data_IF_521583471057
#
_entry.id   IF_521583471057
#
_cell.length_a   1.000
_cell.length_b   1.000
_cell.length_c   1.000
_cell.angle_alpha   90.00
_cell.angle_beta   90.00
_cell.angle_gamma   90.00
#
_symmetry.space_group_name_H-M   'P 1'
#
loop_
_entity.id
_entity.type
_entity.pdbx_description
1 polymer ?
#
# COMPACT_ATOMS: atom_id res chain seq x y z
N UNK A 1 40.41 -11.82 -24.22
CA UNK A 1 38.31 -11.10 -24.53
C UNK A 1 37.58 -11.67 -24.03
N UNK A 2 37.21 -12.10 -22.89
CA UNK A 2 36.08 -12.94 -21.85
C UNK A 2 34.72 -12.59 -21.98
N UNK A 3 33.92 -12.43 -23.10
CA UNK A 3 32.74 -12.67 -23.14
C UNK A 3 32.02 -13.10 -22.11
N UNK A 4 31.11 -12.32 -21.07
CA UNK A 4 30.59 -12.76 -20.21
C UNK A 4 28.97 -13.18 -20.70
N UNK A 5 28.88 -14.75 -20.96
CA UNK A 5 27.39 -15.21 -21.37
C UNK A 5 26.05 -14.03 -21.63
N UNK A 6 25.51 -13.99 -22.84
CA UNK A 6 24.47 -13.26 -22.57
C UNK A 6 23.17 -13.41 -21.85
N UNK A 7 23.27 -14.66 -21.51
CA UNK A 7 22.30 -15.19 -21.03
C UNK A 7 22.38 -16.22 -19.82
N UNK A 8 23.43 -15.66 -18.89
CA UNK A 8 23.33 -15.90 -17.73
C UNK A 8 22.01 -15.29 -16.64
N UNK A 9 20.87 -16.24 -16.53
CA UNK A 9 19.94 -15.75 -15.51
C UNK A 9 20.32 -15.74 -14.25
N UNK A 10 20.64 -14.33 -13.26
CA UNK A 10 21.07 -14.52 -12.48
C UNK A 10 20.29 -15.33 -11.43
N UNK A 11 21.09 -15.51 -10.33
CA UNK A 11 20.22 -16.71 -9.46
C UNK A 11 19.28 -16.01 -8.82
N UNK A 12 17.94 -16.39 -8.82
CA UNK A 12 17.26 -15.67 -7.95
C UNK A 12 17.55 -15.75 -6.65
N UNK A 13 18.03 -15.23 -5.56
CA UNK A 13 18.54 -15.70 -4.30
C UNK A 13 16.94 -14.65 -3.12
N UNK A 14 15.82 -15.57 -3.01
CA UNK A 14 15.14 -14.87 -2.10
C UNK A 14 15.71 -13.75 -0.74
N UNK A 15 16.69 -14.17 0.04
CA UNK A 15 17.12 -13.72 0.82
C UNK A 15 17.91 -12.22 0.09
N UNK A 16 17.91 -11.88 -0.59
CA UNK A 16 18.12 -10.11 -1.17
C UNK A 16 17.11 -10.14 -1.91
N UNK A 17 15.96 -10.44 -2.52
CA UNK A 17 14.66 -10.12 -3.21
C UNK A 17 14.03 -8.82 -2.63
N UNK A 18 14.61 -7.62 -2.41
CA UNK A 18 13.26 -6.08 -1.71
C UNK A 18 12.72 -5.95 -2.52
N UNK A 19 11.21 -5.55 -2.38
CA UNK A 19 10.61 -4.65 -2.81
C UNK A 19 10.80 -2.82 -2.98
N UNK A 20 10.40 -2.64 -4.33
CA UNK A 20 10.66 -0.75 -3.95
C UNK A 20 10.20 -0.59 -3.16
N UNK A 21 10.94 0.87 -2.73
CA UNK A 21 10.82 1.09 -0.95
C UNK A 21 8.84 1.96 -1.27
N UNK A 22 9.14 2.61 -2.87
CA UNK A 22 7.90 3.22 -3.44
C UNK A 22 6.98 2.22 -3.37
N UNK A 23 6.69 0.77 -3.83
CA UNK A 23 5.66 0.57 -3.83
C UNK A 23 5.14 -0.06 -2.20
N UNK A 24 5.65 -0.39 -1.24
CA UNK A 24 5.36 0.15 0.28
C UNK A 24 4.88 0.95 1.01
N UNK A 25 5.55 2.22 0.48
CA UNK A 25 4.69 3.26 0.88
C UNK A 25 3.37 3.56 1.37
N UNK A 26 2.84 4.17 2.47
CA UNK A 26 1.61 4.47 2.68
C UNK A 26 0.98 5.22 1.45
N UNK A 27 -0.53 4.98 1.13
CA UNK A 27 -1.39 5.72 0.05
C UNK A 27 -1.48 6.87 0.77
N UNK A 28 -1.39 7.99 -0.26
CA UNK A 28 -1.67 9.11 0.35
C UNK A 28 -3.07 9.47 1.17
N UNK A 29 -3.14 10.43 1.79
CA UNK A 29 -4.69 10.74 2.23
C UNK A 29 -5.41 9.58 3.29
N UNK A 30 -4.72 8.30 3.55
CA UNK A 30 -4.95 7.38 3.35
C UNK A 30 -4.56 6.68 5.06
N UNK A 31 -5.35 5.44 5.71
CA UNK A 31 -4.89 4.75 6.58
C UNK A 31 -5.65 3.47 6.86
N UNK A 32 -4.91 2.26 7.67
CA UNK A 32 -5.49 1.20 7.61
C UNK A 32 -5.86 1.45 8.55
N UNK A 33 -7.04 1.14 9.19
CA UNK A 33 -8.34 0.94 10.14
C UNK A 33 -8.48 -0.23 10.69
N UNK A 34 -9.34 -0.73 12.01
CA UNK A 34 -9.55 -2.16 12.07
C UNK A 34 -10.87 -1.23 12.64
N UNK A 35 -11.63 -2.23 12.37
CA UNK A 35 -13.41 -2.57 13.17
C UNK A 35 -13.18 -3.89 13.40
N UNK A 36 -14.39 -3.75 14.60
CA UNK A 36 -14.79 -5.16 14.86
C UNK A 36 -15.84 -5.75 14.04
N UNK A 37 -15.70 -7.09 14.15
CA UNK A 37 -16.27 -8.03 13.19
C UNK A 37 -17.60 -8.59 13.74
N UNK A 38 -18.06 -9.63 13.01
CA UNK A 38 -19.50 -9.80 14.02
C UNK A 38 -18.83 -10.58 14.98
N UNK A 39 -17.54 -11.36 15.24
CA UNK A 39 -17.12 -11.74 16.50
C UNK A 39 -16.38 -10.66 17.29
N UNK A 40 -16.58 -10.54 18.07
CA UNK A 40 -15.77 -9.36 18.83
C UNK A 40 -14.14 -9.37 19.10
N UNK A 41 -13.85 -10.80 18.55
CA UNK A 41 -12.34 -11.46 18.61
C UNK A 41 -11.77 -10.64 17.06
N UNK A 42 -12.39 -10.74 16.28
CA UNK A 42 -12.32 -10.39 14.79
C UNK A 42 -12.13 -8.75 14.48
N UNK A 43 -10.69 -8.59 14.08
CA UNK A 43 -10.27 -7.34 13.34
C UNK A 43 -10.42 -6.93 11.83
N UNK A 44 -11.43 -6.78 11.07
CA UNK A 44 -11.51 -6.51 9.89
C UNK A 44 -10.76 -5.49 9.67
N UNK A 45 -9.77 -5.56 8.68
CA UNK A 45 -8.84 -4.29 7.92
C UNK A 45 -9.64 -3.35 7.04
N UNK A 46 -10.12 -2.19 7.28
CA UNK A 46 -10.80 -1.51 6.45
C UNK A 46 -9.44 -0.04 6.06
N UNK A 47 -9.62 0.55 4.87
CA UNK A 47 -9.06 1.50 4.70
C UNK A 47 -10.11 2.85 4.63
N UNK A 48 -9.34 3.69 5.71
CA UNK A 48 -9.75 4.82 5.51
C UNK A 48 -9.31 6.04 4.34
N UNK A 49 -10.16 6.85 3.78
CA UNK A 49 -9.59 7.91 3.06
C UNK A 49 -10.38 8.93 3.47
N UNK A 50 -9.64 10.28 3.44
CA UNK A 50 -9.64 11.49 3.80
C UNK A 50 -9.86 12.79 2.61
N UNK A 51 -11.37 12.59 2.98
CA UNK A 51 -11.81 13.77 1.34
C UNK A 51 -11.55 15.46 2.18
N UNK A 52 -11.23 16.59 1.45
CA UNK A 52 -11.64 17.56 1.70
C UNK A 52 -12.83 17.93 1.57
N UNK A 53 -13.45 18.83 2.63
CA UNK A 53 -14.64 19.16 2.63
C UNK A 53 -15.26 19.68 0.89
N UNK A 54 -16.38 19.68 0.36
CA UNK A 54 -16.72 20.23 -0.76
C UNK A 54 -16.88 21.62 -0.54
N UNK A 55 -16.77 22.66 -1.13
CA UNK A 55 -16.89 24.24 -1.26
C UNK A 55 -18.44 24.25 -1.35
N UNK A 56 -19.25 24.46 -0.14
CA UNK A 56 -20.52 25.30 -1.04
C UNK A 56 -20.77 26.28 -0.84
N UNK A 57 -21.53 26.75 -1.69
CA UNK A 57 -21.91 27.39 -2.41
C UNK A 57 -23.64 27.90 -1.23
N UNK A 58 -23.80 26.94 -0.64
CA UNK A 58 -25.29 27.02 0.34
C UNK A 58 -24.85 26.10 1.32
N UNK A 59 -23.56 25.75 1.93
CA UNK A 59 -23.82 25.42 3.20
C UNK A 59 -22.66 23.65 3.43
N UNK A 60 -22.08 24.15 3.98
CA UNK A 60 -20.90 22.58 3.87
C UNK A 60 -21.57 20.97 4.43
N UNK A 61 -21.80 19.99 3.77
CA UNK A 61 -21.75 18.61 4.67
C UNK A 61 -20.40 18.43 5.49
N UNK A 62 -21.37 17.86 6.51
CA UNK A 62 -20.17 17.85 7.09
C UNK A 62 -19.42 15.83 7.61
#
# INVERSE_FOLDING_TARGET
MNAKDPLARESFLASQAHVDSAAIAPLPNSRKIYIEGSRPDIRVPMREISQSDTPASFGAEK
#
